data_IF_595482665068
#
_entry.id   IF_595482665068
#
_cell.length_a   1.000
_cell.length_b   1.000
_cell.length_c   1.000
_cell.angle_alpha   90.00
_cell.angle_beta   90.00
_cell.angle_gamma   90.00
#
_symmetry.space_group_name_H-M   'P 1'
#
loop_
_entity.id
_entity.type
_entity.pdbx_description
1 polymer ?
#
# COMPACT_ATOMS: atom_id res chain seq x y z
N UNK A 1 -1.48 -7.84 -10.01
CA UNK A 1 -2.73 -7.94 -10.24
C UNK A 1 -3.38 -7.89 -11.87
N UNK A 2 -2.44 -8.38 -12.85
CA UNK A 2 -2.51 -8.11 -13.81
C UNK A 2 -3.01 -9.92 -13.97
N UNK A 3 -4.15 -10.51 -14.93
CA UNK A 3 -4.52 -12.00 -14.84
C UNK A 3 -3.41 -13.13 -15.42
N UNK A 4 -2.12 -12.41 -16.29
CA UNK A 4 -0.80 -13.08 -16.35
C UNK A 4 -0.27 -13.63 -15.61
N UNK A 5 -0.32 -12.81 -14.10
CA UNK A 5 0.57 -12.22 -13.29
C UNK A 5 1.24 -14.21 -13.04
N UNK A 6 2.38 -13.99 -12.83
CA UNK A 6 2.79 -15.73 -12.40
C UNK A 6 4.30 -15.25 -11.12
N UNK A 7 4.27 -14.15 -10.68
CA UNK A 7 4.76 -14.19 -9.70
C UNK A 7 5.48 -12.68 -9.08
N UNK A 8 6.31 -12.47 -8.35
CA UNK A 8 7.18 -11.58 -7.97
C UNK A 8 8.38 -11.91 -8.36
N UNK A 9 9.14 -10.88 -8.61
CA UNK A 9 10.47 -10.55 -9.42
C UNK A 9 11.20 -9.91 -8.20
N UNK A 10 12.38 -10.70 -7.49
CA UNK A 10 13.35 -9.95 -6.30
C UNK A 10 13.95 -8.79 -7.44
N UNK A 11 14.28 -7.87 -6.43
CA UNK A 11 14.56 -6.61 -7.02
C UNK A 11 15.82 -6.30 -5.68
N UNK A 12 16.39 -5.25 -6.04
CA UNK A 12 17.55 -4.70 -4.84
C UNK A 12 17.05 -3.28 -4.35
N UNK A 13 17.81 -2.90 -2.84
CA UNK A 13 17.48 -1.70 -2.93
C UNK A 13 17.95 -1.63 -0.98
N UNK A 14 17.13 -0.70 -0.48
CA UNK A 14 17.94 -0.33 1.16
C UNK A 14 17.06 1.28 1.14
N UNK A 15 16.16 1.03 1.91
CA UNK A 15 15.56 2.40 2.97
C UNK A 15 16.13 2.81 3.92
N UNK A 16 16.15 4.06 4.59
CA UNK A 16 16.20 4.29 5.84
C UNK A 16 15.44 5.83 6.12
N UNK A 17 14.21 6.07 7.19
CA UNK A 17 13.98 6.65 7.24
C UNK A 17 14.10 7.40 8.84
N UNK A 18 14.10 8.51 8.84
CA UNK A 18 14.49 8.97 10.35
C UNK A 18 12.87 9.29 11.02
N UNK A 19 12.50 8.60 12.47
CA UNK A 19 11.45 9.14 12.74
C UNK A 19 11.70 10.00 14.04
N UNK A 20 11.01 10.72 14.27
CA UNK A 20 11.31 12.08 15.41
C UNK A 20 9.95 12.12 15.93
N UNK A 21 9.54 12.64 17.36
CA UNK A 21 8.62 13.30 17.66
C UNK A 21 8.06 14.35 17.12
N UNK A 22 6.80 14.65 16.84
CA UNK A 22 6.18 15.39 16.02
C UNK A 22 6.36 17.06 16.87
N UNK A 23 6.35 16.70 18.32
CA UNK A 23 6.31 18.47 18.28
C UNK A 23 7.99 19.09 18.85
N UNK A 24 8.86 17.69 19.39
CA UNK A 24 10.32 17.81 18.74
C UNK A 24 10.92 18.53 18.23
N UNK A 25 10.68 17.74 16.61
CA UNK A 25 10.86 18.10 15.25
C UNK A 25 10.10 19.11 15.19
N UNK A 26 9.17 20.00 15.19
CA UNK A 26 8.64 21.35 15.42
C UNK A 26 9.31 22.35 15.89
N UNK A 27 10.03 21.53 17.10
CA UNK A 27 10.32 22.81 18.05
C UNK A 27 11.64 22.97 17.45
N UNK A 28 12.58 22.19 16.72
CA UNK A 28 13.75 22.67 16.73
C UNK A 28 13.93 22.79 14.69
N UNK A 29 12.42 23.24 14.59
CA UNK A 29 12.50 23.73 12.34
C UNK A 29 12.97 22.88 11.77
N UNK A 30 12.35 21.40 12.34
CA UNK A 30 12.96 20.04 11.01
C UNK A 30 12.20 20.27 9.67
N UNK A 31 12.55 19.97 8.79
CA UNK A 31 11.85 19.57 7.69
C UNK A 31 11.11 18.63 7.93
N UNK A 32 9.75 18.55 8.38
CA UNK A 32 8.77 17.37 8.43
C UNK A 32 8.10 16.87 6.95
N UNK A 33 8.25 15.73 6.44
CA UNK A 33 7.93 15.03 4.97
C UNK A 33 6.20 14.46 5.53
N UNK A 34 6.21 14.32 6.46
CA UNK A 34 4.78 13.50 6.57
C UNK A 34 4.79 12.75 8.13
N UNK A 35 3.68 12.74 8.53
CA UNK A 35 3.21 11.87 9.68
C UNK A 35 3.06 10.43 9.84
N UNK A 36 3.75 9.48 10.30
CA UNK A 36 2.92 8.07 10.73
C UNK A 36 1.65 8.71 11.55
N UNK A 37 0.68 8.73 11.31
CA UNK A 37 -0.23 8.31 11.91
C UNK A 37 -1.12 7.33 12.38
N UNK A 38 -1.05 6.26 12.54
CA UNK A 38 -1.10 5.18 12.79
C UNK A 38 -0.58 3.45 12.06
N UNK A 39 -0.34 2.93 13.11
CA UNK A 39 0.03 1.44 12.40
C UNK A 39 -0.42 0.05 12.74
N UNK A 40 -0.61 -0.81 12.02
CA UNK A 40 -0.76 -2.41 12.52
C UNK A 40 -0.31 -3.27 11.94
N UNK A 41 0.20 -4.18 12.75
CA UNK A 41 1.23 -5.66 12.76
C UNK A 41 -0.03 -6.40 12.69
N UNK A 42 -0.06 -7.63 12.18
CA UNK A 42 -0.79 -9.36 12.34
C UNK A 42 0.08 -10.25 11.95
N UNK A 43 -0.11 -11.32 12.15
CA UNK A 43 0.06 -12.82 11.33
C UNK A 43 -0.95 -13.51 11.53
N UNK A 44 -1.14 -13.99 10.21
CA UNK A 44 -2.29 -15.19 9.56
C UNK A 44 -1.99 -16.22 10.57
N UNK A 45 -0.52 -16.90 10.72
CA UNK A 45 -0.70 -17.86 11.28
C UNK A 45 -1.29 -18.98 10.25
N UNK A 46 -1.09 -19.24 9.53
CA UNK A 46 -2.81 -20.33 8.25
C UNK A 46 -1.74 -21.32 8.18
N UNK A 47 -0.59 -20.70 7.10
CA UNK A 47 0.50 -21.89 6.88
C UNK A 47 1.98 -20.94 6.77
N UNK A 48 2.91 -22.18 6.83
CA UNK A 48 4.39 -21.22 6.31
C UNK A 48 4.48 -19.97 5.65
N UNK A 49 3.83 -20.40 4.01
CA UNK A 49 4.03 -19.51 2.77
C UNK A 49 2.71 -19.10 2.81
N UNK A 50 1.63 -19.08 3.34
CA UNK A 50 0.27 -18.71 2.45
C UNK A 50 -0.05 -18.18 2.74
N UNK A 51 -0.78 -16.89 2.64
CA UNK A 51 -1.34 -15.88 3.45
C UNK A 51 -3.01 -16.88 3.59
N UNK A 52 -3.95 -16.00 4.62
CA UNK A 52 -5.16 -16.71 4.64
C UNK A 52 -6.20 -16.78 3.44
N UNK A 53 -6.63 -17.65 3.26
CA UNK A 53 -7.41 -17.13 1.93
C UNK A 53 -8.79 -16.04 1.70
N UNK A 54 -9.61 -15.91 3.22
CA UNK A 54 -10.35 -15.07 3.45
C UNK A 54 -9.44 -13.69 4.06
N UNK A 55 -8.26 -13.62 3.94
CA UNK A 55 -7.38 -12.21 4.12
C UNK A 55 -7.72 -11.63 5.31
N UNK A 56 -7.59 -12.68 6.35
CA UNK A 56 -8.09 -11.71 7.83
C UNK A 56 -6.88 -10.81 8.22
N UNK A 57 -5.44 -11.79 8.13
CA UNK A 57 -4.47 -10.56 8.50
C UNK A 57 -4.67 -9.42 8.00
N UNK A 58 -4.61 -9.54 6.49
CA UNK A 58 -4.50 -8.33 5.84
C UNK A 58 -5.96 -7.01 6.33
N UNK A 59 -7.33 -7.42 6.44
CA UNK A 59 -7.84 -6.50 6.93
C UNK A 59 -7.65 -6.63 8.10
N UNK A 60 -7.47 -7.36 9.00
CA UNK A 60 -7.20 -6.72 10.66
C UNK A 60 -5.61 -5.72 10.72
N UNK A 61 -4.74 -5.52 9.48
CA UNK A 61 -3.75 -5.19 10.03
C UNK A 61 -3.92 -3.71 9.42
N UNK A 62 -4.78 -3.55 8.13
CA UNK A 62 -5.06 -2.32 7.27
C UNK A 62 -5.91 -1.71 8.76
N UNK A 63 -7.62 -2.32 9.42
CA UNK A 63 -7.98 -1.90 10.07
C UNK A 63 -7.80 -1.42 11.28
N UNK A 64 -6.57 -2.21 12.06
CA UNK A 64 -5.87 -1.72 13.06
C UNK A 64 -5.30 -0.56 12.63
N UNK A 65 -4.34 0.03 11.98
CA UNK A 65 -3.65 1.13 10.89
C UNK A 65 -4.51 2.76 10.90
N UNK A 66 -5.86 2.04 10.64
CA UNK A 66 -6.69 3.23 10.55
C UNK A 66 -6.97 3.60 11.41
N UNK A 67 -7.99 2.49 12.24
CA UNK A 67 -8.10 3.01 13.62
C UNK A 67 -7.34 3.47 14.86
N UNK A 68 -5.74 3.19 14.35
CA UNK A 68 -4.75 3.92 15.58
C UNK A 68 -4.75 4.97 15.14
N UNK A 69 -4.47 5.84 13.75
CA UNK A 69 -4.66 6.70 12.90
C UNK A 69 -5.62 7.67 13.65
N UNK A 70 -6.78 7.24 13.82
CA UNK A 70 -7.87 8.20 14.45
C UNK A 70 -8.87 8.82 13.34
N UNK A 71 -8.61 7.70 12.00
CA UNK A 71 -9.43 8.27 10.47
C UNK A 71 -9.98 7.21 10.34
N UNK A 72 -11.06 7.48 9.69
CA UNK A 72 -12.05 6.88 8.72
C UNK A 72 -11.60 6.26 7.30
N UNK A 73 -12.20 5.11 6.92
CA UNK A 73 -11.66 4.58 5.56
C UNK A 73 -11.84 5.03 4.17
N UNK A 74 -12.74 6.35 4.81
CA UNK A 74 -13.22 7.26 3.37
C UNK A 74 -12.37 8.37 3.43
N UNK A 75 -11.26 8.47 4.77
CA UNK A 75 -10.02 9.75 4.28
C UNK A 75 -8.98 9.13 3.76
N UNK A 76 -8.81 7.79 3.81
CA UNK A 76 -7.90 7.35 2.77
C UNK A 76 -7.89 7.30 1.14
N UNK A 77 -6.74 8.22 0.64
CA UNK A 77 -6.86 8.78 -0.81
C UNK A 77 -5.47 7.76 -2.01
N UNK A 78 -5.30 7.04 -1.11
CA UNK A 78 -4.42 6.48 -1.83
C UNK A 78 -3.80 4.98 -0.91
N UNK A 79 -3.96 3.92 -1.69
CA UNK A 79 -3.46 2.78 -0.85
C UNK A 79 -2.13 2.38 -1.80
N UNK A 80 -0.96 2.21 -1.26
CA UNK A 80 0.34 1.16 -1.82
C UNK A 80 0.41 0.02 -1.39
N UNK A 81 0.35 -0.49 -2.26
CA UNK A 81 -0.58 -2.07 -1.90
C UNK A 81 1.04 -3.06 -1.87
N UNK A 82 0.86 -4.17 -1.15
CA UNK A 82 2.05 -5.12 -1.15
C UNK A 82 2.15 -5.84 -2.40
N UNK A 83 1.01 -6.30 -3.13
CA UNK A 83 0.84 -6.64 -4.98
C UNK A 83 2.21 -6.87 -5.51
N UNK A 84 2.50 -8.04 -4.84
CA UNK A 84 3.85 -8.87 -5.24
C UNK A 84 3.54 -9.27 -6.45
N UNK A 85 2.35 -9.30 -7.22
CA UNK A 85 2.43 -10.36 -8.82
C UNK A 85 1.93 -12.05 -8.05
N UNK A 86 1.73 -11.94 -7.11
CA UNK A 86 1.40 -13.85 -7.11
C UNK A 86 -0.27 -13.82 -6.96
N UNK A 87 -0.41 -14.86 -7.75
CA UNK A 87 -2.26 -15.40 -7.96
C UNK A 87 -2.73 -15.25 -6.58
N UNK A 88 -2.35 -15.87 -5.66
CA UNK A 88 -2.91 -15.77 -3.85
C UNK A 88 -2.82 -14.30 -3.70
N UNK A 89 -1.51 -13.61 -3.26
CA UNK A 89 -2.06 -12.27 -2.49
C UNK A 89 -2.79 -10.92 -3.21
N UNK A 90 -2.29 -10.79 -4.24
CA UNK A 90 -3.26 -9.81 -5.43
C UNK A 90 -5.02 -9.97 -5.27
N UNK A 91 -5.24 -11.03 -5.02
CA UNK A 91 -6.96 -11.77 -5.14
C UNK A 91 -6.86 -10.74 -3.78
N UNK A 92 -6.81 -11.58 -2.41
CA UNK A 92 -6.89 -11.44 -1.34
C UNK A 92 -6.49 -10.04 -0.85
N UNK A 93 -5.67 -9.22 -1.21
CA UNK A 93 -5.81 -8.27 -0.63
C UNK A 93 -6.69 -7.08 -1.57
N UNK A 94 -6.86 -7.33 -2.74
CA UNK A 94 -7.89 -6.39 -3.67
C UNK A 94 -9.57 -7.16 -2.59
N UNK A 95 -9.27 -8.12 -2.28
CA UNK A 95 -10.73 -8.60 -1.32
C UNK A 95 -10.78 -7.94 -0.21
N UNK A 96 -9.49 -7.77 0.11
CA UNK A 96 -9.40 -7.25 1.71
C UNK A 96 -9.62 -5.58 1.47
N UNK A 97 -9.42 -4.77 0.87
CA UNK A 97 -9.38 -3.29 0.53
C UNK A 97 -10.53 -3.38 -0.27
N UNK A 98 -11.45 -3.88 -0.61
CA UNK A 98 -12.94 -3.87 -1.13
C UNK A 98 -13.89 -4.20 0.43
N UNK A 99 -13.31 -4.98 1.56
CA UNK A 99 -13.93 -4.99 2.85
C UNK A 99 -13.56 -3.95 3.42
N UNK A 100 -12.62 -3.28 3.40
CA UNK A 100 -12.50 -2.28 4.14
C UNK A 100 -12.39 -0.70 3.73
N UNK A 101 -12.71 -0.57 2.53
CA UNK A 101 -13.32 0.74 1.94
C UNK A 101 -15.04 0.65 1.67
N UNK A 102 -15.32 -0.84 1.48
CA UNK A 102 -16.84 -1.12 0.46
C UNK A 102 -17.42 -0.65 -0.40
N UNK A 103 -18.16 0.26 -0.74
CA UNK A 103 -19.12 1.41 -1.94
C UNK A 103 -17.41 2.06 -2.71
N UNK A 104 -16.75 2.75 -1.88
CA UNK A 104 -15.41 3.62 -1.82
C UNK A 104 -14.63 2.32 -2.85
N UNK A 105 -14.17 1.08 -2.44
CA UNK A 105 -13.21 0.56 -2.90
C UNK A 105 -12.79 0.73 -4.33
N UNK A 106 -13.80 0.86 -5.18
CA UNK A 106 -13.30 1.11 -6.80
C UNK A 106 -13.20 2.75 -6.90
N UNK A 107 -13.18 3.66 -6.15
CA UNK A 107 -12.90 4.99 -6.10
C UNK A 107 -11.30 5.13 -5.52
N UNK A 108 -11.10 4.43 -4.47
CA UNK A 108 -9.34 4.68 -3.71
C UNK A 108 -8.58 3.92 -4.81
N UNK A 109 -7.80 4.80 -5.53
CA UNK A 109 -6.65 4.54 -6.28
C UNK A 109 -5.74 3.47 -5.13
N UNK A 110 -5.36 2.24 -6.06
CA UNK A 110 -4.41 0.77 -5.22
C UNK A 110 -3.15 1.42 -6.21
N UNK A 111 -2.01 0.87 -6.09
CA UNK A 111 -0.83 0.80 -7.05
C UNK A 111 0.17 -0.13 -6.26
N UNK A 112 0.92 -0.93 -7.29
CA UNK A 112 2.13 -1.69 -6.32
C UNK A 112 3.41 -1.10 -6.80
N UNK A 113 4.28 -0.56 -6.22
CA UNK A 113 5.86 0.01 -6.74
C UNK A 113 6.69 -1.38 -7.10
N UNK A 114 5.64 -2.23 -6.69
CA UNK A 114 6.86 -3.57 -6.81
C UNK A 114 6.88 -3.67 -8.14
N UNK A 115 5.58 -3.40 -8.97
CA UNK A 115 5.96 -3.50 -10.82
C UNK A 115 6.90 -2.88 -11.42
N UNK A 116 7.75 -1.96 -10.72
CA UNK A 116 8.76 -0.75 -11.34
C UNK A 116 10.01 -1.20 -10.26
N UNK A 117 9.90 -1.70 -9.40
CA UNK A 117 11.08 -1.97 -8.51
C UNK A 117 11.97 -3.24 -7.95
N UNK A 118 10.45 -3.96 -8.38
CA UNK A 118 10.71 -5.28 -7.45
C UNK A 118 10.46 -5.55 -6.10
N UNK A 119 10.35 -6.92 -5.87
CA UNK A 119 10.19 -7.24 -3.95
C UNK A 119 11.63 -6.82 -3.38
N UNK A 120 11.84 -5.66 -2.48
CA UNK A 120 13.22 -5.16 -2.18
C UNK A 120 12.75 -6.19 -0.75
N UNK A 121 12.20 -7.23 -0.33
CA UNK A 121 11.82 -8.37 0.66
C UNK A 121 12.19 -7.26 2.39
N UNK A 122 12.95 -6.99 2.67
CA UNK A 122 12.92 -6.28 4.58
C UNK A 122 12.92 -4.77 3.94
N UNK A 123 13.55 -4.19 3.03
CA UNK A 123 13.70 -2.97 2.14
C UNK A 123 12.29 -2.15 1.75
N UNK A 124 11.10 -3.31 1.43
CA UNK A 124 9.90 -2.89 0.86
C UNK A 124 9.41 -1.73 1.59
N UNK A 125 8.87 -1.99 2.82
CA UNK A 125 8.39 -1.38 3.21
C UNK A 125 8.77 0.00 3.67
N UNK A 126 9.53 0.07 3.73
CA UNK A 126 10.37 1.44 4.23
C UNK A 126 10.50 2.54 2.94
N UNK A 127 10.71 1.88 1.51
CA UNK A 127 11.01 1.75 0.49
C UNK A 127 9.36 2.22 0.07
N UNK A 128 8.13 2.09 0.03
CA UNK A 128 6.95 2.01 0.14
C UNK A 128 6.50 3.34 1.23
N UNK A 129 7.03 3.53 2.22
CA UNK A 129 6.61 4.50 2.92
C UNK A 129 7.07 5.80 2.27
N UNK A 130 8.31 5.52 1.65
CA UNK A 130 9.01 6.85 1.00
C UNK A 130 8.01 7.41 -0.16
N UNK A 131 7.92 6.48 -0.71
CA UNK A 131 6.91 6.60 -2.08
C UNK A 131 5.44 7.32 -1.60
N UNK A 132 4.73 6.80 -0.30
CA UNK A 132 3.73 7.02 -0.17
C UNK A 132 4.14 8.65 0.45
N UNK A 133 4.87 9.15 0.76
CA UNK A 133 5.56 10.46 1.68
C UNK A 133 5.59 11.20 0.57
N UNK A 134 6.39 11.05 -0.64
CA UNK A 134 5.94 11.64 -2.35
C UNK A 134 4.76 11.72 -2.84
N UNK A 135 4.12 10.66 -2.89
CA UNK A 135 2.91 11.11 -3.48
C UNK A 135 1.98 12.08 -2.85
N UNK A 136 2.14 11.87 -1.34
CA UNK A 136 1.72 13.13 -0.65
C UNK A 136 2.15 14.31 -0.99
N UNK A 137 3.18 14.65 -1.25
CA UNK A 137 4.34 15.81 -1.65
C UNK A 137 4.01 16.35 -2.42
N UNK A 138 4.01 15.33 -3.49
CA UNK A 138 3.54 15.89 -5.09
C UNK A 138 2.69 15.66 -5.58
N UNK A 139 1.79 15.29 -5.21
CA UNK A 139 0.44 15.42 -5.37
C UNK A 139 0.15 14.46 -6.82
N UNK A 140 1.18 13.07 -6.96
CA UNK A 140 1.67 12.26 -8.21
C UNK A 140 1.32 10.66 -7.10
N UNK A 141 0.56 10.05 -7.75
CA UNK A 141 0.13 8.65 -7.83
C UNK A 141 0.90 7.44 -8.33
N UNK A 142 1.66 6.85 -8.30
CA UNK A 142 2.69 6.30 -8.80
C UNK A 142 1.89 4.96 -9.49
N UNK A 143 2.14 4.13 -10.96
CA UNK A 143 1.16 3.41 -11.48
C UNK A 143 1.50 2.12 -10.89
N UNK A 144 0.76 0.69 -11.12
CA UNK A 144 0.82 -0.42 -11.28
C UNK A 144 1.47 -0.35 -12.41
N UNK A 145 2.66 -0.55 -13.03
CA UNK A 145 3.22 -0.89 -14.23
C UNK A 145 2.92 -2.43 -15.14
N UNK A 146 3.34 -2.57 -16.43
CA UNK A 146 2.80 -4.17 -16.48
C UNK A 146 1.80 -4.83 -16.70
N UNK A 147 0.34 -3.92 -16.37
CA UNK A 147 -0.74 -3.92 -16.75
C UNK A 147 -1.33 -4.09 -17.49
N UNK A 148 -1.85 -5.16 -18.31
CA UNK A 148 -2.52 -6.02 -19.70
C UNK A 148 -3.60 -6.63 -19.87
N UNK A 149 -3.77 -7.16 -18.90
CA UNK A 149 -5.25 -8.01 -18.75
C UNK A 149 -5.82 -7.90 -17.49
N UNK A 150 -6.96 -6.66 -17.76
CA UNK A 150 -7.53 -6.84 -16.06
C UNK A 150 -7.74 -8.56 -15.71
N UNK A 151 -7.64 -8.83 -14.63
CA UNK A 151 -8.48 -9.48 -13.87
C UNK A 151 -9.61 -9.73 -12.95
N UNK A 152 -10.98 -10.17 -13.40
CA UNK A 152 -12.16 -9.84 -12.45
C UNK A 152 -11.99 -10.15 -10.73
N UNK A 153 -11.02 -10.98 -10.26
CA UNK A 153 -10.73 -11.03 -9.21
C UNK A 153 -10.09 -9.64 -8.66
N UNK A 154 -9.50 -9.44 -9.29
CA UNK A 154 -8.30 -8.29 -8.95
C UNK A 154 -9.46 -6.89 -9.62
N UNK A 155 -10.16 -6.42 -9.23
CA UNK A 155 -11.37 -5.50 -10.02
C UNK A 155 -10.79 -3.82 -9.94
N UNK A 156 -10.24 -3.32 -8.55
CA UNK A 156 -9.90 -2.13 -8.24
C UNK A 156 -9.45 -1.38 -9.31
N UNK A 157 -9.50 -0.03 -8.66
CA UNK A 157 -8.55 0.61 -9.87
C UNK A 157 -6.90 0.84 -9.61
N UNK A 158 -6.21 -0.38 -10.02
CA UNK A 158 -4.65 -0.18 -9.73
C UNK A 158 -3.98 1.09 -10.50
N UNK A 159 -4.28 2.10 -11.18
CA UNK A 159 -3.25 3.10 -11.68
C UNK A 159 -2.38 2.70 -12.76
N UNK A 160 -3.33 1.96 -14.09
CA UNK A 160 -2.52 0.52 -14.45
C UNK A 160 -1.43 1.96 -15.81
N UNK A 161 -0.73 1.71 -15.83
CA UNK A 161 0.60 1.89 -16.61
C UNK A 161 0.76 3.02 -16.79
N UNK A 162 0.35 4.26 -15.86
CA UNK A 162 0.67 5.74 -16.08
C UNK A 162 0.44 6.39 -14.53
N UNK A 163 1.30 7.22 -13.92
CA UNK A 163 0.87 7.82 -13.08
C UNK A 163 0.06 8.74 -13.24
N UNK A 164 -0.53 9.13 -11.49
CA UNK A 164 -1.84 10.00 -11.74
C UNK A 164 -1.46 11.28 -10.97
N UNK A 165 -2.00 12.52 -11.12
CA UNK A 165 -1.74 13.67 -10.50
C UNK A 165 -3.71 13.41 -9.78
N UNK A 166 -3.29 13.19 -8.22
CA UNK A 166 -4.30 13.60 -7.32
C UNK A 166 -3.78 13.91 -6.18
N UNK A 167 -4.46 14.89 -5.51
CA UNK A 167 -4.06 14.93 -4.12
C UNK A 167 -4.37 13.75 -3.15
N UNK A 168 -3.40 13.81 -2.31
CA UNK A 168 -3.60 12.82 -1.42
C UNK A 168 -3.12 13.34 0.12
N UNK A 169 -3.59 13.24 0.42
CA UNK A 169 -3.32 13.65 2.25
C UNK A 169 -3.15 12.08 3.43
N UNK A 170 -4.10 11.07 3.11
CA UNK A 170 -3.82 10.06 3.75
C UNK A 170 -3.64 8.79 2.69
N UNK A 171 -2.53 8.57 2.80
CA UNK A 171 -2.10 7.30 2.46
C UNK A 171 -2.19 6.28 2.98
N UNK A 172 -2.69 4.94 2.84
CA UNK A 172 -2.23 3.83 3.27
C UNK A 172 -0.93 2.56 2.72
N UNK A 173 0.01 1.87 3.62
CA UNK A 173 0.74 1.01 2.72
C UNK A 173 0.83 -0.17 3.75
N UNK A 174 0.74 -1.34 2.79
CA UNK A 174 0.39 -2.01 3.29
C UNK A 174 1.03 -3.64 2.96
#
# INVERSE_FOLDING_TARGET
FDRLRDGFVLGEGGAVVILEELEHAKRRGAPIFGEIMGYGTTADAYRITDIHPEGRGAIACMTMAINDAGVSPADIQYVNAHGTSTAVNDRVESFACKTIFGQRAMQTPVSSTKSMMGHLIAAAGATELIVCLLAIRDGVLPPTINYHTPDPECDLDYIPNQARHASCQHALSN
#
